data_IF_312204802889
#
_entry.id   IF_312204802889
#
_cell.length_a   1.000
_cell.length_b   1.000
_cell.length_c   1.000
_cell.angle_alpha   90.00
_cell.angle_beta   90.00
_cell.angle_gamma   90.00
#
_symmetry.space_group_name_H-M   'P 1'
#
loop_
_entity.id
_entity.type
_entity.pdbx_description
1 polymer ?
#
# COMPACT_ATOMS: atom_id res chain seq x y z
N UNK A 1 -2.45 7.79 21.92
CA UNK A 1 -3.71 7.25 20.86
C UNK A 1 -3.51 6.69 19.53
N UNK A 2 -4.37 6.23 19.34
CA UNK A 2 -3.02 5.34 18.08
C UNK A 2 -3.38 6.13 16.91
N UNK A 3 -2.79 5.96 15.64
CA UNK A 3 -2.12 6.75 14.29
C UNK A 3 -3.27 6.76 13.97
N UNK A 4 -4.42 5.57 13.44
CA UNK A 4 -5.63 5.72 12.77
C UNK A 4 -6.73 6.40 14.24
N UNK A 5 -6.77 6.40 15.25
CA UNK A 5 -7.69 7.51 16.22
C UNK A 5 -7.24 8.49 15.46
N UNK A 6 -6.12 9.00 15.87
CA UNK A 6 -5.46 10.43 15.71
C UNK A 6 -5.59 10.88 14.14
N UNK A 7 -6.18 10.12 13.15
CA UNK A 7 -6.05 10.55 11.79
C UNK A 7 -7.24 10.64 12.46
N UNK A 8 -8.67 10.46 12.57
CA UNK A 8 -10.18 10.59 12.23
C UNK A 8 -10.33 11.50 13.12
N UNK A 9 -9.68 11.67 14.29
CA UNK A 9 -10.02 12.84 15.40
C UNK A 9 -9.14 14.05 14.44
N UNK A 10 -8.26 14.07 13.98
CA UNK A 10 -7.68 15.57 13.07
C UNK A 10 -9.43 15.92 12.31
N UNK A 11 -9.85 14.96 11.79
CA UNK A 11 -10.93 15.24 10.45
C UNK A 11 -12.24 16.27 11.52
N UNK A 12 -12.81 14.92 13.22
CA UNK A 12 -13.73 15.40 13.53
C UNK A 12 -13.85 16.79 14.33
N UNK A 13 -12.32 16.78 14.63
CA UNK A 13 -12.20 18.71 15.28
C UNK A 13 -12.09 19.45 14.54
N UNK A 14 -12.03 19.29 13.06
CA UNK A 14 -11.61 20.67 12.27
C UNK A 14 -13.34 20.63 11.66
N UNK A 15 -14.26 20.06 11.87
CA UNK A 15 -15.49 20.29 10.93
C UNK A 15 -16.07 21.63 11.72
N UNK A 16 -16.93 22.63 10.64
CA UNK A 16 -16.72 24.05 10.77
C UNK A 16 -15.96 24.65 10.41
N UNK A 17 -14.59 24.69 10.43
CA UNK A 17 -12.92 25.34 10.68
C UNK A 17 -12.42 25.51 9.00
N UNK A 18 -12.88 24.07 8.20
CA UNK A 18 -12.55 24.39 7.03
C UNK A 18 -13.10 24.59 5.55
N UNK A 19 -12.81 25.15 4.62
CA UNK A 19 -13.38 25.77 3.44
C UNK A 19 -12.62 24.76 2.05
N UNK A 20 -13.53 24.18 1.55
CA UNK A 20 -12.85 23.34 0.72
C UNK A 20 -12.01 23.95 -0.67
N UNK A 21 -10.67 24.08 -0.85
CA UNK A 21 -10.16 24.60 -2.13
C UNK A 21 -8.74 23.97 -2.20
N UNK A 22 -8.81 23.64 -3.83
CA UNK A 22 -6.83 22.71 -4.01
C UNK A 22 -6.48 24.11 -4.12
N UNK A 23 -6.66 25.07 -3.83
CA UNK A 23 -5.52 26.33 -4.02
C UNK A 23 -5.28 26.77 -1.94
N UNK A 24 -4.34 27.66 -2.22
CA UNK A 24 -3.77 27.77 -1.10
C UNK A 24 -3.10 27.30 -0.14
N UNK A 25 -3.13 26.74 0.78
CA UNK A 25 -2.47 25.62 1.88
C UNK A 25 -2.84 24.22 1.81
N UNK A 26 -4.27 24.15 1.27
CA UNK A 26 -4.65 22.75 0.89
C UNK A 26 -4.72 22.03 2.51
N UNK A 27 -3.80 22.21 3.01
CA UNK A 27 -3.53 21.14 4.46
C UNK A 27 -4.66 21.97 5.82
N UNK A 28 -5.27 22.95 5.77
CA UNK A 28 -5.41 23.78 6.80
C UNK A 28 -5.05 25.17 7.37
N UNK A 29 -3.98 24.96 7.12
CA UNK A 29 -2.73 25.84 7.61
C UNK A 29 -3.08 27.75 7.44
N UNK A 30 -3.89 27.86 6.39
CA UNK A 30 -4.45 29.42 6.10
C UNK A 30 -6.50 28.74 6.41
N UNK A 31 -6.71 28.05 6.75
CA UNK A 31 -8.44 27.71 6.83
C UNK A 31 -8.92 27.01 5.79
N UNK A 32 -7.98 26.98 4.00
CA UNK A 32 -8.43 26.06 3.57
C UNK A 32 -8.24 24.84 3.12
N UNK A 33 -8.79 23.35 2.65
CA UNK A 33 -8.26 22.40 2.51
C UNK A 33 -8.75 21.71 1.43
N UNK A 34 -7.78 20.86 0.64
CA UNK A 34 -8.22 19.58 -0.20
C UNK A 34 -8.49 18.11 0.07
N UNK A 35 -8.90 17.24 0.29
CA UNK A 35 -8.78 15.92 -0.06
C UNK A 35 -7.58 15.34 0.58
N UNK A 36 -6.66 15.42 -0.56
CA UNK A 36 -5.44 14.59 -0.05
C UNK A 36 -4.50 15.85 1.29
N UNK A 37 -4.74 16.91 0.95
CA UNK A 37 -4.11 17.81 1.86
C UNK A 37 -4.13 17.78 3.32
N UNK A 38 -5.79 17.50 3.34
CA UNK A 38 -6.00 17.34 4.99
C UNK A 38 -5.98 16.09 5.51
N UNK A 39 -5.83 14.47 4.33
CA UNK A 39 -5.48 13.66 4.64
C UNK A 39 -3.85 13.92 5.23
N UNK A 40 -3.43 14.40 4.26
CA UNK A 40 -1.71 14.69 4.93
C UNK A 40 -1.25 14.76 6.24
N UNK A 41 -2.12 16.20 6.28
CA UNK A 41 -2.16 17.15 7.47
C UNK A 41 -2.52 16.26 8.60
N UNK A 42 -3.82 15.59 8.68
CA UNK A 42 -3.70 14.41 9.81
C UNK A 42 -2.80 13.80 10.10
N UNK A 43 -2.39 12.82 9.40
CA UNK A 43 -1.60 11.86 9.35
C UNK A 43 0.28 12.55 9.86
N UNK A 44 0.71 13.15 9.65
CA UNK A 44 1.43 14.25 9.92
C UNK A 44 1.15 14.59 11.66
N UNK A 45 0.28 14.73 11.79
CA UNK A 45 -0.15 15.19 13.00
C UNK A 45 -0.72 13.95 13.93
N UNK A 46 -0.88 13.15 13.58
CA UNK A 46 -0.81 11.55 13.91
C UNK A 46 1.26 10.77 14.08
N UNK A 47 1.89 11.64 13.76
CA UNK A 47 3.39 11.11 14.04
C UNK A 47 3.65 10.68 12.69
N UNK A 48 2.93 10.60 11.66
CA UNK A 48 3.48 9.94 10.00
C UNK A 48 4.54 10.81 9.37
N UNK A 49 5.72 10.25 9.03
CA UNK A 49 6.51 10.90 8.23
C UNK A 49 5.91 11.45 6.37
N UNK A 50 4.85 12.28 6.70
CA UNK A 50 4.62 12.83 4.60
C UNK A 50 5.59 13.53 4.83
N UNK A 51 5.81 13.51 3.35
CA UNK A 51 6.46 14.47 3.12
C UNK A 51 5.95 15.32 1.87
N UNK A 52 5.96 16.69 1.91
CA UNK A 52 5.09 17.84 1.41
C UNK A 52 3.51 17.80 1.27
N UNK A 53 3.11 18.17 0.61
CA UNK A 53 1.20 17.51 -0.15
C UNK A 53 1.38 16.78 -1.42
N UNK A 54 1.19 15.86 -0.83
CA UNK A 54 0.99 14.20 -2.17
C UNK A 54 -0.57 14.98 -2.38
N UNK A 55 -0.69 14.59 -3.99
CA UNK A 55 -1.92 14.45 -4.46
C UNK A 55 -2.50 12.91 -4.16
N UNK A 56 -3.96 12.59 -4.63
CA UNK A 56 -3.89 11.38 -4.37
C UNK A 56 -3.26 10.13 -5.59
N UNK A 57 -2.68 10.46 -6.55
CA UNK A 57 -2.00 10.25 -7.42
C UNK A 57 -0.70 9.66 -6.82
N UNK A 58 -0.29 10.59 -5.58
CA UNK A 58 1.29 10.43 -5.46
C UNK A 58 1.25 9.61 -3.63
N UNK A 59 -0.11 10.08 -3.01
CA UNK A 59 -0.47 9.66 -1.64
C UNK A 59 -0.40 8.22 -1.30
N UNK A 60 -0.66 6.93 -2.36
CA UNK A 60 -0.55 5.79 -2.13
C UNK A 60 1.14 4.80 -1.62
N UNK A 61 1.72 5.68 -2.15
CA UNK A 61 3.45 6.16 -1.98
C UNK A 61 3.97 6.18 -0.85
N UNK A 62 3.28 7.32 -0.08
CA UNK A 62 3.55 7.85 1.18
C UNK A 62 3.09 7.13 2.36
N UNK A 63 2.03 6.32 1.94
CA UNK A 63 1.28 5.65 2.87
C UNK A 63 1.89 4.61 3.28
N UNK A 64 2.02 3.82 2.05
CA UNK A 64 3.33 2.73 2.34
C UNK A 64 4.90 2.60 2.48
N UNK A 65 5.40 3.95 2.64
CA UNK A 65 6.64 4.06 2.96
C UNK A 65 6.58 4.52 4.72
N UNK A 66 5.57 4.75 4.90
CA UNK A 66 5.21 5.02 6.47
C UNK A 66 4.48 3.56 7.15
N UNK A 67 4.30 2.78 7.22
CA UNK A 67 4.05 1.37 7.41
C UNK A 67 1.94 1.36 7.21
N UNK A 68 2.19 1.54 6.48
CA UNK A 68 0.30 1.10 5.45
C UNK A 68 0.79 0.13 4.76
N UNK A 69 -0.42 -0.92 4.89
CA UNK A 69 -0.53 -1.71 3.91
C UNK A 69 -1.57 -1.64 3.19
N UNK A 70 -2.03 -2.12 2.05
CA UNK A 70 -3.42 -1.94 1.08
C UNK A 70 -3.66 -3.27 1.72
N UNK A 71 -5.07 -2.93 2.16
CA UNK A 71 -5.96 -3.86 2.45
C UNK A 71 -7.03 -4.37 1.59
N UNK A 72 -7.29 -3.95 0.41
CA UNK A 72 -8.13 -4.04 -0.84
C UNK A 72 -7.69 -3.13 -2.00
N UNK A 73 -7.86 -3.52 -3.08
CA UNK A 73 -8.31 -3.37 -4.78
C UNK A 73 -9.62 -3.46 -5.03
N UNK A 74 -10.73 -2.36 -5.30
CA UNK A 74 -11.72 -2.96 -6.15
C UNK A 74 -12.55 -3.82 -5.70
N UNK A 75 -12.34 -4.32 -4.06
CA UNK A 75 -13.08 -5.19 -3.50
C UNK A 75 -13.14 -4.71 -2.43
N UNK A 76 -14.55 -5.51 -1.48
CA UNK A 76 -15.50 -4.97 -0.30
C UNK A 76 -13.85 -5.79 0.79
N UNK A 77 -14.36 -5.41 1.95
CA UNK A 77 -13.34 -5.21 2.67
C UNK A 77 -14.00 -5.41 3.90
N UNK A 78 -13.37 -5.53 5.33
CA UNK A 78 -13.80 -5.45 6.43
C UNK A 78 -12.98 -4.14 7.36
N UNK A 79 -14.19 -3.22 6.99
CA UNK A 79 -13.50 -1.59 7.27
C UNK A 79 -13.47 -1.08 8.71
N UNK A 80 -12.14 -0.72 9.40
CA UNK A 80 -12.05 -0.46 10.48
C UNK A 80 -11.39 0.71 10.87
N UNK A 81 -11.82 1.05 11.98
CA UNK A 81 -11.25 2.93 12.12
C UNK A 81 -9.56 3.47 11.41
N UNK A 82 -9.55 4.43 10.51
CA UNK A 82 -8.38 4.67 10.28
C UNK A 82 -7.77 4.14 9.23
N UNK A 83 -8.50 3.36 8.20
CA UNK A 83 -8.66 2.85 6.99
C UNK A 83 -8.44 4.07 5.91
N UNK A 84 -7.68 4.30 5.10
CA UNK A 84 -7.59 5.38 4.23
C UNK A 84 -7.89 4.99 3.08
N UNK A 85 -9.01 5.48 2.38
CA UNK A 85 -9.63 5.47 1.12
C UNK A 85 -9.25 5.99 0.17
N UNK A 86 -8.30 5.41 -0.59
CA UNK A 86 -7.89 6.04 -2.62
C UNK A 86 -9.00 5.90 -3.16
N UNK A 87 -9.71 6.98 -3.95
CA UNK A 87 -10.33 6.83 -5.11
C UNK A 87 -10.25 7.23 -6.28
N UNK A 88 -10.59 6.72 -7.77
CA UNK A 88 -9.78 7.41 -8.77
C UNK A 88 -11.31 7.29 -9.57
N UNK A 89 -11.80 8.48 -10.41
CA UNK A 89 -12.91 8.01 -11.39
C UNK A 89 -12.00 7.87 -12.84
N UNK A 90 -10.97 7.61 -13.09
CA UNK A 90 -10.13 6.68 -13.80
C UNK A 90 -10.21 5.52 -13.79
N UNK A 91 -9.01 5.07 -14.19
CA UNK A 91 -8.60 3.74 -14.40
C UNK A 91 -7.79 2.97 -13.28
N UNK A 92 -6.99 3.40 -12.64
CA UNK A 92 -6.19 3.65 -11.76
C UNK A 92 -5.84 4.98 -10.59
N UNK A 93 -5.05 4.59 -9.76
CA UNK A 93 -4.71 5.73 -9.05
C UNK A 93 -3.57 6.88 -9.70
N UNK A 94 -3.31 6.69 -10.81
CA UNK A 94 -2.25 7.49 -11.85
C UNK A 94 -2.58 8.63 -12.73
N UNK A 95 -4.29 7.94 -12.92
CA UNK A 95 -5.57 9.19 -13.38
C UNK A 95 -6.54 9.91 -12.01
N UNK A 96 -5.75 10.01 -10.53
CA UNK A 96 -6.55 10.91 -10.02
C UNK A 96 -6.16 11.85 -9.59
N UNK A 97 -5.79 12.57 -10.42
CA UNK A 97 -5.07 14.03 -10.14
C UNK A 97 -6.40 15.16 -10.26
N UNK A 98 -6.07 15.85 -9.65
CA UNK A 98 -7.04 17.11 -9.38
C UNK A 98 -8.19 16.41 -8.77
N UNK A 99 -9.40 17.01 -9.79
CA UNK A 99 -11.30 16.42 -9.74
C UNK A 99 -11.04 14.48 -9.95
N UNK A 100 -9.92 14.20 -10.43
CA UNK A 100 -10.01 12.98 -11.45
C UNK A 100 -10.23 11.56 -10.03
N UNK A 101 -9.74 12.62 -8.71
CA UNK A 101 -10.04 11.17 -7.46
C UNK A 101 -9.98 12.08 -6.23
N UNK A 102 -10.03 11.55 -5.04
CA UNK A 102 -10.39 11.44 -3.95
C UNK A 102 -9.87 10.70 -2.95
N UNK A 103 -9.85 11.49 -1.63
CA UNK A 103 -9.57 10.52 -0.25
C UNK A 103 -10.27 10.95 1.04
N UNK A 104 -10.58 9.90 2.07
CA UNK A 104 -10.92 10.27 2.82
C UNK A 104 -10.15 8.68 4.34
N UNK A 105 -10.78 8.96 5.17
CA UNK A 105 -10.75 7.55 6.19
C UNK A 105 -11.93 7.11 6.56
N UNK A 106 -12.13 5.55 6.90
CA UNK A 106 -13.28 5.02 7.84
C UNK A 106 -13.31 5.74 9.30
N UNK A 107 -14.12 6.03 10.01
CA UNK A 107 -14.25 6.66 10.99
C UNK A 107 -14.59 4.88 11.65
N UNK A 108 -15.59 4.29 11.43
CA UNK A 108 -15.60 2.78 11.81
C UNK A 108 -15.92 1.95 10.69
N UNK A 109 -16.57 0.86 10.83
CA UNK A 109 -16.92 0.03 9.83
C UNK A 109 -18.14 0.34 9.12
N UNK A 110 -18.87 1.33 9.04
CA UNK A 110 -19.96 2.21 8.60
C UNK A 110 -19.70 3.64 7.96
N UNK A 111 -19.19 4.51 8.45
CA UNK A 111 -18.99 6.08 8.54
C UNK A 111 -17.56 6.29 7.95
N UNK A 112 -17.54 7.32 7.11
CA UNK A 112 -16.59 7.43 6.26
C UNK A 112 -16.51 9.11 6.17
N UNK A 113 -15.72 10.04 6.59
CA UNK A 113 -15.02 10.62 6.77
C UNK A 113 -13.99 11.35 5.92
N UNK A 114 -14.48 12.83 5.02
CA UNK A 114 -13.53 13.27 4.25
C UNK A 114 -13.81 15.18 4.25
N UNK A 115 -12.23 15.73 3.70
CA UNK A 115 -12.42 17.23 3.40
C UNK A 115 -13.10 17.08 1.72
N UNK A 116 -14.25 17.64 1.45
CA UNK A 116 -15.10 17.29 0.01
C UNK A 116 -15.37 18.71 -0.34
N UNK A 117 -15.99 19.03 -1.71
CA UNK A 117 -16.52 19.93 -2.21
C UNK A 117 -17.75 19.64 -2.86
N UNK A 118 -18.31 18.74 -1.70
CA UNK A 118 -19.69 18.67 -1.44
C UNK A 118 -20.76 19.80 -1.64
N UNK A 119 -20.39 20.94 -0.32
CA UNK A 119 -20.88 21.67 -0.34
C UNK A 119 -20.35 23.08 -1.05
N UNK A 120 -20.06 23.13 -2.46
CA UNK A 120 -19.71 23.82 -3.20
C UNK A 120 -18.39 24.84 -3.06
N UNK A 121 -17.47 24.65 -2.01
CA UNK A 121 -16.62 25.68 -1.54
C UNK A 121 -17.20 26.09 -0.24
N UNK A 122 -18.36 26.26 0.57
CA UNK A 122 -18.94 26.90 1.17
C UNK A 122 -18.07 27.14 2.70
N UNK A 123 -17.87 27.91 3.13
CA UNK A 123 -16.78 28.52 3.78
C UNK A 123 -16.81 27.56 5.31
N UNK A 124 -16.22 27.11 5.92
CA UNK A 124 -16.42 26.35 7.15
C UNK A 124 -16.99 24.81 6.98
N UNK A 125 -17.10 24.37 5.70
CA UNK A 125 -18.32 23.46 5.44
C UNK A 125 -17.49 22.40 4.52
N UNK A 126 -16.04 21.84 4.97
CA UNK A 126 -15.39 21.19 3.86
C UNK A 126 -15.23 19.84 4.37
N UNK A 127 -15.50 19.81 5.47
CA UNK A 127 -15.12 18.01 6.35
C UNK A 127 -16.60 18.00 6.29
N UNK A 128 -17.10 17.05 5.71
CA UNK A 128 -18.04 15.97 5.83
C UNK A 128 -17.91 14.09 6.24
N UNK A 129 -19.19 14.05 6.98
CA UNK A 129 -19.52 12.72 7.18
C UNK A 129 -20.55 11.88 6.34
N UNK A 130 -20.52 10.42 5.89
CA UNK A 130 -21.21 9.46 5.26
C UNK A 130 -21.39 8.60 5.75
N UNK A 131 -22.59 7.85 5.65
CA UNK A 131 -22.16 6.41 5.77
C UNK A 131 -21.60 5.68 3.72
N UNK A 132 -20.76 4.79 4.15
CA UNK A 132 -20.22 4.28 3.44
C UNK A 132 -20.58 3.90 2.31
N UNK A 133 -21.53 3.11 2.10
CA UNK A 133 -22.18 2.28 1.19
C UNK A 133 -22.88 3.47 0.47
N UNK A 134 -23.73 5.13 1.05
CA UNK A 134 -24.29 5.82 0.39
C UNK A 134 -23.46 6.62 -0.15
N UNK A 135 -22.01 7.03 0.54
CA UNK A 135 -21.29 7.50 -0.34
C UNK A 135 -20.67 6.82 -1.49
N UNK A 136 -20.32 5.31 -1.80
CA UNK A 136 -19.96 4.84 -2.31
C UNK A 136 -20.68 4.53 -3.34
N UNK A 137 -22.26 4.28 -3.52
CA UNK A 137 -23.20 4.50 -4.47
C UNK A 137 -23.63 5.73 -5.32
N UNK A 138 -23.08 6.92 -4.67
CA UNK A 138 -23.13 8.15 -4.92
C UNK A 138 -22.25 8.52 -6.01
N UNK A 139 -20.88 7.97 -6.06
CA UNK A 139 -20.16 8.61 -6.38
C UNK A 139 -19.38 7.74 -7.26
N UNK A 140 -19.84 6.06 -6.97
CA UNK A 140 -19.31 5.64 -8.20
C UNK A 140 -17.94 5.41 -9.14
N UNK A 141 -16.45 5.60 -7.87
CA UNK A 141 -15.31 5.21 -8.39
C UNK A 141 -15.02 4.32 -9.14
N UNK A 142 -14.52 4.55 -9.92
CA UNK A 142 -14.28 3.24 -10.90
C UNK A 142 -12.76 2.40 -10.75
N UNK A 143 -12.18 3.27 -9.85
CA UNK A 143 -10.98 2.52 -8.69
C UNK A 143 -10.51 2.81 -7.44
N UNK A 144 -10.56 1.88 -6.51
CA UNK A 144 -10.08 2.25 -5.18
C UNK A 144 -9.18 1.38 -4.27
N UNK A 145 -8.57 2.03 -3.73
CA UNK A 145 -7.47 1.48 -2.79
C UNK A 145 -7.56 1.78 -1.47
N UNK A 146 -8.10 0.87 -0.37
CA UNK A 146 -7.84 0.61 0.74
C UNK A 146 -6.58 0.67 1.86
N UNK A 147 -6.15 1.74 2.09
CA UNK A 147 -4.72 1.26 2.96
C UNK A 147 -5.09 1.00 4.76
N UNK A 148 -4.37 0.34 5.08
CA UNK A 148 -4.63 0.46 6.90
C UNK A 148 -2.69 0.35 7.36
N UNK A 149 -2.89 1.33 8.48
CA UNK A 149 -1.81 1.70 9.29
C UNK A 149 -1.45 -0.10 9.97
N UNK A 150 -0.69 -0.59 9.55
CA UNK A 150 0.00 -1.67 10.27
C UNK A 150 0.54 -0.53 12.07
N UNK A 151 -0.15 -1.65 12.92
CA UNK A 151 -0.32 -1.30 14.93
C UNK A 151 0.67 -2.19 14.96
N UNK A 152 2.02 -1.88 14.73
CA UNK A 152 2.96 -2.20 15.24
C UNK A 152 3.78 -0.84 16.72
N UNK A 153 2.41 -0.70 17.12
CA UNK A 153 2.85 -0.28 18.74
C UNK A 153 4.15 -1.48 19.39
N UNK A 154 5.07 -0.50 20.17
CA UNK A 154 6.03 -1.43 20.92
C UNK A 154 5.22 -1.64 22.04
N UNK A 155 5.10 -2.97 21.89
CA UNK A 155 4.26 -4.13 22.84
C UNK A 155 5.52 -4.34 23.79
N UNK A 156 5.73 -3.90 24.67
CA UNK A 156 6.36 -4.14 25.84
C UNK A 156 5.55 -5.64 26.44
N UNK A 157 5.75 -6.72 25.82
CA UNK A 157 4.81 -8.16 25.94
C UNK A 157 6.53 -8.52 26.53
N UNK A 158 6.92 -8.89 27.33
CA UNK A 158 7.66 -10.06 28.13
C UNK A 158 6.95 -11.29 27.53
N UNK A 159 7.16 -12.23 26.41
CA UNK A 159 7.12 -13.00 26.35
C UNK A 159 8.35 -13.66 24.67
N UNK A 160 9.26 -14.28 25.48
CA UNK A 160 10.46 -15.11 24.45
C UNK A 160 9.71 -15.83 23.13
N UNK A 161 9.19 -15.27 22.54
CA UNK A 161 9.61 -16.25 20.83
C UNK A 161 10.42 -15.57 20.29
N UNK A 162 11.68 -16.32 20.50
CA UNK A 162 13.07 -15.86 19.21
C UNK A 162 12.28 -16.27 18.08
N UNK A 163 11.34 -15.82 17.18
CA UNK A 163 11.23 -16.11 15.70
C UNK A 163 12.92 -14.88 15.38
N UNK A 164 13.92 -15.67 15.29
CA UNK A 164 14.73 -15.28 14.05
C UNK A 164 14.63 -14.83 13.23
N UNK A 165 14.42 -13.59 13.08
CA UNK A 165 13.94 -13.03 10.61
C UNK A 165 15.31 -13.90 10.40
N UNK A 166 14.77 -14.83 9.92
CA UNK A 166 16.01 -15.35 8.95
C UNK A 166 16.69 -14.18 7.98
N UNK A 167 18.02 -13.63 8.27
CA UNK A 167 18.85 -12.58 7.68
C UNK A 167 18.66 -12.48 6.36
N UNK A 168 18.49 -13.89 5.77
CA UNK A 168 18.96 -14.47 4.41
C UNK A 168 17.85 -14.77 3.84
N UNK A 169 16.73 -14.54 3.59
CA UNK A 169 15.09 -15.12 3.25
C UNK A 169 14.24 -13.90 2.71
N UNK A 170 14.38 -13.13 1.42
CA UNK A 170 13.35 -12.44 1.49
C UNK A 170 11.76 -13.47 1.50
N UNK A 171 10.58 -13.60 1.53
CA UNK A 171 9.28 -13.97 1.19
C UNK A 171 8.23 -12.98 1.02
N UNK A 172 7.31 -14.04 -0.45
CA UNK A 172 6.66 -12.60 -0.96
C UNK A 172 5.06 -13.34 -0.79
N UNK A 173 4.06 -12.43 -1.53
CA UNK A 173 2.79 -13.41 -1.04
C UNK A 173 2.31 -13.08 -2.50
N UNK A 174 1.60 -14.41 -3.45
CA UNK A 174 1.74 -14.12 -4.40
C UNK A 174 0.16 -13.77 -4.43
N UNK A 175 -0.21 -12.58 -5.70
CA UNK A 175 -1.04 -12.30 -5.48
C UNK A 175 -2.18 -12.81 -7.04
N UNK A 176 -1.00 -13.80 -7.68
CA UNK A 176 -2.21 -14.65 -8.90
C UNK A 176 -1.40 -15.84 -9.15
N UNK A 177 -2.04 -16.60 -9.04
CA UNK A 177 -1.04 -18.32 -9.29
C UNK A 177 -2.19 -18.56 -10.48
N UNK A 178 -1.51 -18.73 -11.77
CA UNK A 178 -1.75 -19.26 -12.90
C UNK A 178 -0.88 -20.17 -14.00
N UNK A 179 -1.65 -21.15 -14.32
CA UNK A 179 -1.27 -22.32 -15.15
C UNK A 179 -1.28 -21.69 -17.00
N UNK A 180 -0.13 -21.15 -17.33
CA UNK A 180 -0.19 -20.27 -18.55
C UNK A 180 1.15 -21.76 -19.54
N UNK A 181 0.96 -21.78 -20.78
CA UNK A 181 1.82 -22.50 -21.71
C UNK A 181 2.24 -23.79 -20.93
N UNK A 182 1.24 -24.23 -19.82
CA UNK A 182 2.24 -25.59 -19.25
C UNK A 182 3.14 -25.65 -18.16
N UNK A 183 2.82 -24.18 -17.98
CA UNK A 183 4.14 -24.16 -16.44
C UNK A 183 2.75 -23.13 -15.78
N UNK A 184 3.26 -23.62 -14.28
CA UNK A 184 2.47 -22.91 -13.16
C UNK A 184 3.43 -21.38 -13.19
N UNK A 185 2.29 -20.38 -12.98
CA UNK A 185 3.43 -18.91 -12.61
C UNK A 185 2.90 -18.17 -11.76
N UNK A 186 3.57 -17.45 -10.90
CA UNK A 186 3.29 -16.27 -9.64
C UNK A 186 3.37 -15.30 -10.24
N UNK A 187 2.09 -14.48 -9.79
CA UNK A 187 2.53 -12.98 -10.08
C UNK A 187 2.86 -12.15 -8.55
N UNK A 188 3.44 -11.37 -8.16
CA UNK A 188 3.42 -10.63 -7.19
C UNK A 188 4.19 -9.16 -6.89
N UNK A 189 3.31 -8.17 -6.51
CA UNK A 189 3.69 -7.11 -6.97
C UNK A 189 5.08 -6.30 -6.39
N UNK A 190 5.68 -7.45 -5.82
CA UNK A 190 6.78 -6.63 -5.84
C UNK A 190 8.40 -7.51 -6.56
N UNK A 191 7.68 -8.09 -7.27
CA UNK A 191 9.17 -8.80 -8.26
C UNK A 191 8.47 -9.25 -9.61
N UNK A 192 9.27 -8.91 -10.31
CA UNK A 192 9.54 -8.80 -12.19
C UNK A 192 10.71 -9.68 -12.87
N UNK A 193 10.36 -10.40 -13.31
CA UNK A 193 11.61 -10.97 -14.25
C UNK A 193 12.39 -9.58 -15.22
N UNK A 194 13.43 -10.23 -15.55
CA UNK A 194 13.72 -8.96 -16.83
C UNK A 194 12.99 -9.27 -17.74
N UNK A 195 13.01 -7.89 -18.33
CA UNK A 195 11.89 -6.82 -19.45
C UNK A 195 10.68 -6.64 -18.67
N UNK A 196 10.04 -6.69 -17.39
CA UNK A 196 8.84 -6.06 -16.84
C UNK A 196 7.51 -7.17 -17.95
N UNK A 197 8.51 -8.30 -18.35
CA UNK A 197 7.38 -9.02 -19.19
C UNK A 197 6.39 -9.91 -18.17
N UNK A 198 6.55 -10.19 -17.05
CA UNK A 198 5.86 -10.42 -15.42
C UNK A 198 4.40 -10.31 -15.76
N UNK A 199 3.97 -9.08 -15.94
CA UNK A 199 2.41 -8.50 -16.29
C UNK A 199 1.62 -9.63 -16.94
N UNK A 200 2.36 -10.89 -18.00
CA UNK A 200 1.94 -11.44 -18.72
C UNK A 200 2.09 -12.76 -17.96
N UNK A 201 3.61 -13.31 -18.06
CA UNK A 201 3.73 -14.55 -18.23
C UNK A 201 4.38 -14.87 -16.39
N UNK A 202 4.96 -13.40 -15.53
CA UNK A 202 5.15 -13.89 -13.80
C UNK A 202 6.39 -14.88 -13.58
N UNK A 203 6.17 -15.31 -12.78
CA UNK A 203 7.86 -16.03 -12.32
C UNK A 203 7.04 -17.62 -12.22
N UNK A 204 8.12 -18.48 -13.04
CA UNK A 204 7.58 -20.19 -12.74
C UNK A 204 7.74 -20.46 -11.14
N UNK A 205 6.56 -21.38 -10.93
CA UNK A 205 6.19 -21.68 -9.74
C UNK A 205 7.73 -22.76 -9.08
N UNK A 206 8.59 -23.40 -10.43
CA UNK A 206 9.25 -24.08 -10.14
C UNK A 206 10.68 -23.13 -9.44
N UNK A 207 11.07 -22.13 -9.91
CA UNK A 207 12.06 -20.74 -9.28
C UNK A 207 11.95 -20.48 -7.99
N UNK A 208 10.60 -21.28 -7.10
CA UNK A 208 10.54 -20.59 -5.95
C UNK A 208 10.23 -21.85 -4.66
N UNK A 209 10.69 -21.21 -3.15
CA UNK A 209 10.09 -22.70 -1.96
C UNK A 209 8.80 -21.74 -1.63
N UNK A 210 8.04 -22.58 -1.46
CA UNK A 210 6.51 -21.85 -0.70
C UNK A 210 7.04 -22.69 0.98
N UNK A 211 6.76 -21.09 1.27
CA UNK A 211 6.47 -20.85 2.80
C UNK A 211 5.21 -20.65 3.67
N UNK A 212 5.18 -20.85 4.65
CA UNK A 212 4.32 -19.97 5.50
C UNK A 212 4.19 -18.83 6.03
N UNK A 213 3.00 -18.36 6.62
CA UNK A 213 2.84 -16.95 7.08
C UNK A 213 4.26 -16.51 7.87
N UNK A 214 5.37 -17.74 8.29
CA UNK A 214 6.33 -17.07 9.02
C UNK A 214 7.15 -17.12 8.37
N UNK A 215 7.64 -17.53 7.05
CA UNK A 215 8.35 -17.83 6.12
C UNK A 215 9.34 -18.90 6.51
N UNK A 216 8.86 -20.34 6.87
CA UNK A 216 8.89 -21.58 7.01
C UNK A 216 8.88 -22.18 6.10
N UNK A 217 9.42 -23.41 5.36
CA UNK A 217 9.20 -23.99 4.39
C UNK A 217 8.02 -25.14 4.42
N UNK A 218 7.28 -25.11 3.51
CA UNK A 218 5.90 -25.70 3.49
C UNK A 218 6.49 -27.07 3.36
N UNK A 219 5.99 -28.38 4.18
CA UNK A 219 6.29 -29.71 3.84
C UNK A 219 6.00 -30.24 2.37
N UNK A 220 7.10 -31.02 1.61
CA UNK A 220 6.97 -31.72 0.70
C UNK A 220 5.42 -32.41 -0.08
N UNK A 221 5.00 -31.75 -0.53
CA UNK A 221 3.90 -32.18 -1.11
C UNK A 221 2.39 -31.13 -0.94
N UNK A 222 2.97 -29.91 -0.12
CA UNK A 222 1.41 -28.97 0.45
C UNK A 222 1.86 -27.94 -1.19
N UNK A 223 2.57 -28.13 -1.77
CA UNK A 223 2.86 -27.21 -3.34
C UNK A 223 1.51 -27.36 -4.19
N UNK A 224 0.90 -28.64 -3.76
CA UNK A 224 -0.15 -28.91 -5.37
C UNK A 224 -1.29 -28.40 -5.31
N UNK A 225 -1.83 -27.58 -5.03
CA UNK A 225 -2.38 -26.38 -4.99
C UNK A 225 -2.35 -25.02 -5.22
N UNK A 226 -1.36 -24.63 -5.68
CA UNK A 226 -0.81 -23.39 -6.18
C UNK A 226 -1.84 -21.95 -6.43
N UNK A 227 -2.06 -21.21 -5.28
CA UNK A 227 -3.35 -20.13 -5.00
C UNK A 227 -2.87 -19.07 -4.93
N UNK A 228 -3.34 -17.91 -5.15
CA UNK A 228 -3.31 -16.61 -4.86
C UNK A 228 -3.43 -16.36 -2.90
N UNK A 229 -2.46 -16.01 -2.71
CA UNK A 229 -2.19 -15.48 -1.01
C UNK A 229 -1.69 -16.75 -0.58
N UNK A 230 -0.73 -17.40 -1.22
CA UNK A 230 0.19 -18.25 -0.63
C UNK A 230 1.41 -17.65 -0.66
N UNK A 231 2.36 -17.99 0.55
CA UNK A 231 3.77 -17.15 0.12
C UNK A 231 4.81 -18.27 -0.23
N UNK A 232 5.89 -17.51 -0.63
CA UNK A 232 6.59 -18.03 -1.03
C UNK A 232 8.06 -17.57 -1.09
N UNK A 233 9.02 -18.27 -1.25
CA UNK A 233 10.24 -17.39 -0.81
C UNK A 233 11.46 -18.04 -1.97
N UNK A 234 12.43 -17.19 -2.17
CA UNK A 234 13.79 -17.66 -2.91
C UNK A 234 14.86 -18.30 -1.57
N UNK A 235 15.35 -18.82 -2.05
CA UNK A 235 16.65 -19.35 -0.91
C UNK A 235 17.61 -18.23 -1.55
N UNK A 236 18.09 -17.47 -0.53
CA UNK A 236 19.29 -16.23 -1.14
C UNK A 236 20.46 -17.25 -0.40
N UNK A 237 20.99 -17.66 -1.63
CA UNK A 237 22.39 -18.44 -0.88
C UNK A 237 23.01 -17.29 -1.01
N UNK A 238 23.87 -16.23 0.04
CA UNK A 238 24.56 -15.40 0.19
C UNK A 238 25.87 -15.51 -1.03
N UNK A 239 25.94 -16.46 -1.79
CA UNK A 239 27.44 -16.73 -2.59
C UNK A 239 26.44 -16.23 -3.87
N UNK A 240 25.39 -16.42 -4.17
CA UNK A 240 24.85 -16.96 -5.52
C UNK A 240 23.67 -15.71 -6.12
N UNK A 241 23.65 -14.17 -5.10
CA UNK A 241 22.83 -12.96 -5.62
C UNK A 241 23.76 -11.58 -5.44
N UNK A 242 24.11 -11.29 -6.80
CA UNK A 242 24.38 -10.27 -7.13
C UNK A 242 23.58 -8.99 -7.16
N UNK A 243 23.91 -7.97 -6.64
CA UNK A 243 23.16 -6.82 -7.05
C UNK A 243 24.10 -5.89 -8.04
N UNK A 244 23.19 -5.96 -9.19
CA UNK A 244 23.84 -5.05 -10.48
C UNK A 244 23.95 -3.56 -10.58
N UNK A 245 23.48 -3.00 -9.20
CA UNK A 245 23.52 -1.63 -9.50
C UNK A 245 22.58 -1.04 -10.44
N UNK A 246 22.05 -1.80 -11.03
CA UNK A 246 21.28 -1.54 -12.08
C UNK A 246 19.93 -0.89 -11.48
N UNK A 247 18.98 -0.08 -11.27
CA UNK A 247 17.85 0.54 -10.74
C UNK A 247 16.95 1.76 -11.52
N UNK A 248 15.69 1.48 -11.38
CA UNK A 248 14.83 2.97 -11.56
C UNK A 248 13.14 2.74 -11.15
N UNK A 249 12.86 3.70 -10.88
CA UNK A 249 11.41 3.88 -10.34
C UNK A 249 10.34 3.63 -11.77
N UNK A 250 9.43 2.47 -11.40
CA UNK A 250 8.19 2.13 -12.64
C UNK A 250 7.37 1.58 -12.16
N UNK A 251 6.22 2.18 -12.00
CA UNK A 251 4.68 1.80 -11.56
C UNK A 251 4.45 2.64 -10.28
N UNK A 252 5.64 3.78 -9.85
CA UNK A 252 5.44 3.81 -8.51
C UNK A 252 6.25 3.62 -7.28
N UNK A 253 6.89 2.22 -7.87
CA UNK A 253 7.93 1.22 -7.01
C UNK A 253 9.54 1.67 -7.31
N UNK A 254 10.13 1.89 -7.01
CA UNK A 254 11.79 1.46 -7.20
C UNK A 254 12.42 0.29 -6.96
N UNK A 255 12.71 -0.30 -8.36
CA UNK A 255 13.06 -1.30 -9.03
C UNK A 255 14.49 -1.32 -8.72
N UNK A 256 15.13 -2.62 -8.56
CA UNK A 256 16.61 -3.06 -8.50
C UNK A 256 16.77 -4.76 -9.38
N UNK A 257 17.70 -4.35 -10.09
CA UNK A 257 18.35 -5.57 -11.01
C UNK A 257 18.90 -6.58 -9.92
N UNK A 258 18.95 -7.00 -9.80
CA UNK A 258 19.61 -8.68 -9.58
C UNK A 258 19.66 -9.80 -9.85
N UNK A 259 20.97 -10.52 -9.84
CA UNK A 259 20.97 -11.91 -10.51
C UNK A 259 21.23 -12.54 -9.01
N UNK A 260 20.50 -13.48 -9.72
CA UNK A 260 20.00 -14.78 -9.06
C UNK A 260 20.56 -15.98 -9.27
N UNK A 261 21.67 -16.54 -9.27
CA UNK A 261 22.66 -17.57 -9.62
C UNK A 261 21.80 -18.47 -10.89
N UNK A 262 21.24 -19.22 -10.73
CA UNK A 262 21.47 -20.58 -11.73
C UNK A 262 19.50 -19.83 -11.98
N UNK A 263 19.04 -18.78 -11.27
CA UNK A 263 17.49 -18.44 -11.80
C UNK A 263 17.48 -16.90 -12.40
N UNK A 264 19.16 -16.26 -12.72
CA UNK A 264 19.11 -15.54 -14.02
C UNK A 264 18.67 -14.12 -13.03
N UNK A 265 18.43 -13.04 -13.75
CA UNK A 265 17.79 -11.66 -13.60
C UNK A 265 16.93 -11.78 -12.89
N UNK A 266 16.60 -11.11 -11.62
CA UNK A 266 15.68 -10.78 -11.70
C UNK A 266 15.16 -9.09 -11.05
N UNK A 267 14.29 -8.47 -11.39
CA UNK A 267 13.97 -7.06 -10.94
C UNK A 267 12.98 -7.48 -9.44
N UNK A 268 13.55 -6.77 -7.95
CA UNK A 268 12.93 -6.81 -6.94
C UNK A 268 12.83 -5.10 -7.11
N UNK A 269 11.78 -5.07 -6.84
CA UNK A 269 10.53 -3.65 -6.25
C UNK A 269 10.81 -3.64 -5.08
N UNK A 270 10.64 -2.39 -4.44
CA UNK A 270 10.93 -2.15 -2.80
C UNK A 270 10.18 -0.06 -2.60
N UNK A 271 10.13 -0.14 -2.00
CA UNK A 271 9.26 1.52 -1.77
C UNK A 271 10.58 2.49 -1.87
N UNK A 272 11.56 2.46 -1.57
CA UNK A 272 12.83 3.18 -1.69
C UNK A 272 14.11 2.20 -1.91
N UNK A 273 14.93 3.15 -2.76
CA UNK A 273 16.30 2.50 -3.51
C UNK A 273 17.18 2.18 -2.66
N UNK A 274 16.96 2.71 -1.25
CA UNK A 274 17.54 2.76 0.61
C UNK A 274 17.38 1.45 1.22
N UNK A 275 15.79 0.69 0.74
CA UNK A 275 15.03 -0.23 1.82
C UNK A 275 15.54 -1.68 0.86
N UNK A 276 16.28 -1.91 -0.25
CA UNK A 276 16.76 -3.03 -0.55
C UNK A 276 17.90 -3.60 -0.30
N UNK A 277 19.14 -2.61 0.54
CA UNK A 277 20.09 -2.51 1.59
C UNK A 277 19.53 -3.11 2.78
N UNK A 278 18.63 -3.00 3.26
CA UNK A 278 18.34 -3.35 4.41
C UNK A 278 17.70 -4.82 4.54
N UNK A 279 17.11 -5.79 3.19
CA UNK A 279 16.85 -6.63 3.50
C UNK A 279 18.11 -7.37 2.89
N UNK A 280 19.21 -6.99 2.75
CA UNK A 280 20.53 -8.37 2.40
C UNK A 280 21.74 -7.74 2.80
N UNK A 281 21.70 -6.98 4.04
CA UNK A 281 22.62 -6.78 4.93
C UNK A 281 22.03 -7.41 6.17
#
# INVERSE_FOLDING_TARGET
MSVQQSTVNWFINHRGLLTYSMLGSRNGADGTADCSGSISQALKEAGIKIIGLPSTVTLGQQLANNGFYRVSINQDWDAQTGDIVLMSWGADMSTSGGAGGHVGVMIDDTYFISCDYSTQGAPGQAINTYPWNDYYGWNKPAYIEVWRYANTAPQTNNQASTAVQPKDKAFYQANEVKYIHGIWQIKCDYLAPVGFDWLENGIPVSMVNWVDKDGNNLPDGADQDFKAGMYFSFELDEVNITDTGKGGYYGGYYWRLFEFGQFGPVWLSCWDKDDLVNYYE
#
